data_IF_589816367828
#
_entry.id   IF_589816367828
#
_cell.length_a   1.000
_cell.length_b   1.000
_cell.length_c   1.000
_cell.angle_alpha   90.00
_cell.angle_beta   90.00
_cell.angle_gamma   90.00
#
_symmetry.space_group_name_H-M   'P 1'
#
loop_
_entity.id
_entity.type
_entity.pdbx_description
1 polymer ?
#
# COMPACT_ATOMS: atom_id res chain seq x y z
N UNK A 1 15.64 16.04 0.97
CA UNK A 1 14.60 14.91 1.60
C UNK A 1 13.52 15.25 0.22
N UNK A 2 13.57 14.43 -0.54
CA UNK A 2 12.43 13.81 -0.95
C UNK A 2 11.28 13.16 -0.69
N UNK A 3 9.94 13.68 -0.21
CA UNK A 3 9.04 12.92 0.05
C UNK A 3 9.00 12.17 -0.96
N UNK A 4 7.68 11.02 -1.07
CA UNK A 4 7.26 10.09 -2.31
C UNK A 4 6.15 11.38 -2.75
N UNK A 5 6.15 11.02 -3.84
CA UNK A 5 5.36 12.22 -4.60
C UNK A 5 3.64 10.87 -4.20
N UNK A 6 2.46 11.68 -4.02
CA UNK A 6 0.64 11.14 -3.64
C UNK A 6 1.20 9.89 -4.78
N UNK A 7 1.06 9.92 -6.12
CA UNK A 7 1.23 8.95 -6.64
C UNK A 7 2.04 7.40 -6.67
N UNK A 8 3.10 7.51 -5.85
CA UNK A 8 3.93 6.64 -5.55
C UNK A 8 3.56 5.77 -4.60
N UNK A 9 2.95 6.76 -3.56
CA UNK A 9 2.27 6.14 -2.01
C UNK A 9 1.54 5.77 -2.65
N UNK A 10 0.55 5.83 -3.49
CA UNK A 10 -0.65 5.25 -4.26
C UNK A 10 -0.52 3.65 -4.64
N UNK A 11 0.70 4.01 -5.11
CA UNK A 11 0.81 2.56 -6.26
C UNK A 11 1.01 1.79 -5.29
N UNK A 12 2.16 1.63 -3.89
CA UNK A 12 3.08 1.58 -3.14
C UNK A 12 1.26 0.56 -2.20
N UNK A 13 0.84 1.44 -1.97
CA UNK A 13 -0.54 1.09 -1.11
C UNK A 13 -1.62 -0.08 -2.10
N UNK A 14 -1.34 0.05 -3.18
CA UNK A 14 -2.52 -0.49 -4.34
C UNK A 14 -1.83 -1.76 -4.16
N UNK A 15 -0.40 -1.88 -4.23
CA UNK A 15 0.19 -3.10 -4.73
C UNK A 15 0.16 -3.82 -3.24
N UNK A 16 0.37 -3.49 -1.90
CA UNK A 16 -0.18 -3.96 -1.04
C UNK A 16 -1.70 -4.28 -0.31
N UNK A 17 -2.80 -3.58 -1.03
CA UNK A 17 -3.70 -3.90 -1.24
C UNK A 17 -4.22 -5.22 -2.18
N UNK A 18 -3.71 -5.38 -3.32
CA UNK A 18 -3.72 -6.62 -3.85
C UNK A 18 -3.04 -8.00 -3.21
N UNK A 19 -1.72 -7.96 -2.73
CA UNK A 19 -1.08 -8.86 -2.22
C UNK A 19 -1.89 -9.80 -0.95
N UNK A 20 -2.52 -8.37 0.14
CA UNK A 20 -2.76 -9.06 1.44
C UNK A 20 -4.60 -9.06 1.55
N UNK A 21 -4.98 -8.30 0.29
CA UNK A 21 -6.74 -8.36 0.57
C UNK A 21 -7.15 -8.65 -0.57
N UNK A 22 -6.80 -8.83 -2.05
CA UNK A 22 -7.19 -9.14 -3.39
C UNK A 22 -8.13 -8.19 -3.67
N UNK A 23 -7.75 -6.66 -3.12
CA UNK A 23 -8.34 -5.46 -3.93
C UNK A 23 -7.86 -4.90 -4.88
N UNK A 24 -8.25 -4.92 -6.19
CA UNK A 24 -7.79 -4.44 -7.62
C UNK A 24 -8.04 -2.41 -6.97
N UNK A 25 -8.68 -2.30 -6.97
CA UNK A 25 -8.72 -0.71 -6.91
C UNK A 25 -9.53 -0.28 -5.78
N UNK A 26 -9.18 0.80 -5.29
CA UNK A 26 -9.62 1.42 -4.44
C UNK A 26 -10.33 2.78 -4.51
N UNK A 27 -11.02 2.86 -5.58
CA UNK A 27 -12.24 3.77 -6.32
C UNK A 27 -13.44 2.77 -5.71
N UNK A 28 -14.42 3.76 -5.08
CA UNK A 28 -15.32 2.81 -4.62
C UNK A 28 -16.24 2.67 -5.95
N UNK A 29 -16.90 1.78 -5.95
CA UNK A 29 -17.52 0.99 -7.51
C UNK A 29 -19.13 1.24 -7.35
N UNK A 30 -19.80 1.62 -6.00
CA UNK A 30 -20.95 1.62 -5.89
C UNK A 30 -21.66 0.42 -5.92
N UNK A 31 -21.19 -0.50 -5.55
CA UNK A 31 -21.45 -2.06 -5.24
C UNK A 31 -21.11 -2.92 -4.37
N UNK A 32 -22.27 -3.04 -3.32
CA UNK A 32 -21.81 -4.25 -2.15
C UNK A 32 -20.95 -5.03 -1.99
N UNK A 33 -20.66 -6.11 -2.83
CA UNK A 33 -19.55 -7.01 -2.86
C UNK A 33 -18.86 -6.66 -3.46
N UNK A 34 -18.21 -5.47 -4.00
CA UNK A 34 -17.25 -5.06 -5.37
C UNK A 34 -16.61 -3.70 -3.96
N UNK A 35 -17.51 -3.81 -2.87
CA UNK A 35 -16.77 -2.55 -1.94
C UNK A 35 -16.41 -2.95 -0.66
N UNK A 36 -17.49 -3.89 -0.27
CA UNK A 36 -17.03 -3.94 1.43
C UNK A 36 -16.22 -5.77 0.97
N UNK A 37 -14.98 -5.82 1.67
CA UNK A 37 -14.03 -7.09 1.58
C UNK A 37 -14.26 -7.75 3.28
N UNK A 38 -14.36 -9.12 3.02
CA UNK A 38 -14.27 -9.66 4.44
C UNK A 38 -12.43 -9.95 4.48
N UNK A 39 -12.00 -9.44 5.59
CA UNK A 39 -10.17 -9.77 5.76
C UNK A 39 -10.23 -10.16 6.67
N UNK A 40 -9.30 -11.38 6.83
CA UNK A 40 -9.03 -12.22 7.92
C UNK A 40 -8.13 -10.73 9.02
N UNK A 41 -7.97 -11.01 10.31
CA UNK A 41 -6.98 -10.74 10.74
C UNK A 41 -5.43 -10.55 10.72
N UNK A 42 -5.19 -11.58 10.16
CA UNK A 42 -3.78 -12.31 9.70
C UNK A 42 -3.69 -11.27 8.46
N UNK A 43 -4.39 -11.36 7.68
CA UNK A 43 -4.30 -10.36 6.27
C UNK A 43 -4.06 -8.90 6.93
N UNK A 44 -4.93 -8.45 7.52
CA UNK A 44 -4.55 -7.10 7.93
C UNK A 44 -3.34 -6.73 8.65
N UNK A 45 -2.79 -7.72 9.84
CA UNK A 45 -1.24 -7.69 10.13
C UNK A 45 -0.21 -7.70 9.30
N UNK A 46 -0.53 -8.86 8.34
CA UNK A 46 0.79 -8.84 7.18
C UNK A 46 0.70 -7.46 6.07
N UNK A 47 -0.33 -7.05 6.31
CA UNK A 47 -0.42 -5.38 4.78
C UNK A 47 0.49 -4.59 6.01
N UNK A 48 0.16 -4.33 7.35
CA UNK A 48 0.37 -3.08 7.91
C UNK A 48 1.96 -3.52 8.36
N UNK A 49 2.80 -5.03 8.30
CA UNK A 49 3.74 -5.00 8.26
C UNK A 49 4.96 -4.70 7.16
N UNK A 50 4.08 -4.68 6.21
CA UNK A 50 4.70 -4.78 4.64
C UNK A 50 4.55 -3.40 4.39
N UNK A 51 3.58 -2.62 4.79
CA UNK A 51 3.27 -0.69 4.80
C UNK A 51 4.38 -0.03 5.64
N UNK A 52 4.79 -0.94 6.83
CA UNK A 52 5.63 -0.57 7.65
C UNK A 52 7.59 -0.75 7.17
N UNK A 53 7.42 -1.94 6.37
CA UNK A 53 8.59 -2.05 5.94
C UNK A 53 9.29 -0.70 4.59
N UNK A 54 7.98 -1.01 3.66
CA UNK A 54 8.04 -0.33 2.84
C UNK A 54 8.28 1.20 2.94
N UNK A 55 7.32 1.30 4.10
CA UNK A 55 7.94 3.43 4.77
C UNK A 55 9.20 3.32 4.84
N UNK A 56 10.42 2.30 5.52
CA UNK A 56 11.31 2.05 5.78
C UNK A 56 12.45 2.36 4.45
N UNK A 57 11.88 1.39 3.93
CA UNK A 57 13.14 1.21 2.09
C UNK A 57 12.47 2.45 1.75
N UNK A 58 11.58 3.27 1.63
CA UNK A 58 11.47 4.87 1.12
C UNK A 58 12.65 5.52 1.46
N UNK A 59 12.75 5.43 3.00
CA UNK A 59 13.85 6.46 3.52
C UNK A 59 15.13 6.17 3.22
N UNK A 60 15.44 4.87 3.49
CA UNK A 60 16.99 4.15 2.75
C UNK A 60 17.12 4.65 1.33
N UNK A 61 15.87 4.55 0.32
CA UNK A 61 16.56 4.73 -0.95
C UNK A 61 16.40 6.39 -1.56
N UNK A 62 15.89 7.13 -0.55
CA UNK A 62 15.52 8.82 -0.51
C UNK A 62 17.41 9.06 -0.36
N UNK A 63 17.79 8.22 0.29
CA UNK A 63 19.38 8.82 0.64
C UNK A 63 20.36 8.64 -0.42
N UNK A 64 19.92 7.80 -1.21
CA UNK A 64 21.07 7.38 -2.54
C UNK A 64 20.94 8.30 -3.87
N UNK A 65 20.00 9.09 -3.93
CA UNK A 65 20.01 10.45 -5.19
C UNK A 65 21.11 11.23 -4.61
N UNK A 66 22.16 11.68 -4.62
CA UNK A 66 22.62 12.71 -4.68
C UNK A 66 24.41 12.62 -5.16
N UNK A 67 24.33 11.87 -6.57
CA UNK A 67 25.11 12.99 -7.50
C UNK A 67 24.52 13.71 -8.59
#
# INVERSE_FOLDING_TARGET
MTSPTKTETEAVLLEIARNHFFIETFNTQNIDWLDFHEVSVRSIRSALEAAFAAGQAAVKTGSVSHD
#
